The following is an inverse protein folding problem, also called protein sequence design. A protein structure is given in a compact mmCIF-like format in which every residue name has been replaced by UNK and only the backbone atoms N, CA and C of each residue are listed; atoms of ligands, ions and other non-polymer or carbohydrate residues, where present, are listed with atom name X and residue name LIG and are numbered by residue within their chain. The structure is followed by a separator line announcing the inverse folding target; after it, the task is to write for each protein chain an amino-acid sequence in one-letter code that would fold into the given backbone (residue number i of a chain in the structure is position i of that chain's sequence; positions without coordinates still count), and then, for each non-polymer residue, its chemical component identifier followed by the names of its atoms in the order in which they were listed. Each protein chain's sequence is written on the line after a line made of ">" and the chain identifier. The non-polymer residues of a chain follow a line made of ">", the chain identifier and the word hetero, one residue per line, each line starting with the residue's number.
data_IF_236897283027
#
_entry.id   IF_236897283027
#
_cell.length_a   1.000
_cell.length_b   1.000
_cell.length_c   1.000
_cell.angle_alpha   90.00
_cell.angle_beta   90.00
_cell.angle_gamma   90.00
#
_symmetry.space_group_name_H-M   'P 1'
#
loop_
_entity.id
_entity.type
_entity.pdbx_description
1 polymer ?
#
# COMPACT_ATOMS: atom_id res chain seq x y z
N UNK A 1 -22.39 14.00 6.80
CA UNK A 1 -21.72 13.52 6.15
C UNK A 1 -21.43 13.15 4.58
N UNK A 2 -20.92 14.08 3.85
CA UNK A 2 -20.80 12.97 2.30
C UNK A 2 -20.12 11.73 2.19
N UNK A 3 -21.07 10.42 1.86
CA UNK A 3 -20.85 9.29 1.76
C UNK A 3 -19.88 9.32 0.36
N UNK A 4 -18.36 9.47 0.22
CA UNK A 4 -17.57 8.98 -0.71
C UNK A 4 -17.89 8.14 -1.49
N UNK A 5 -18.55 7.95 -2.69
CA UNK A 5 -18.88 6.84 -3.06
C UNK A 5 -18.01 7.33 -4.43
N UNK A 6 -17.05 5.84 -4.54
CA UNK A 6 -16.02 5.70 -5.30
C UNK A 6 -16.37 5.17 -6.82
N UNK A 7 -16.07 6.48 -7.52
CA UNK A 7 -16.68 6.09 -8.93
C UNK A 7 -16.20 4.62 -9.10
N UNK A 8 -17.02 4.20 -10.47
CA UNK A 8 -16.64 2.73 -10.98
C UNK A 8 -16.00 3.34 -12.40
N UNK A 9 -14.51 2.55 -11.99
CA UNK A 9 -13.71 2.63 -12.87
C UNK A 9 -12.24 3.30 -12.80
N UNK A 10 -12.39 3.66 -11.54
CA UNK A 10 -11.07 4.64 -10.83
C UNK A 10 -10.07 3.00 -10.60
N UNK A 11 -8.86 3.66 -10.55
CA UNK A 11 -7.97 2.94 -9.97
C UNK A 11 -7.32 3.15 -9.06
N UNK A 12 -7.42 2.12 -7.83
CA UNK A 12 -7.09 2.25 -6.10
C UNK A 12 -5.85 1.76 -5.79
N UNK A 13 -5.04 1.92 -5.12
CA UNK A 13 -3.59 1.47 -4.57
C UNK A 13 -3.82 1.07 -3.30
N UNK A 14 -3.55 -0.03 -2.86
CA UNK A 14 -3.47 -0.63 -1.45
C UNK A 14 -2.73 0.00 -0.46
N UNK A 15 -2.62 0.15 0.97
CA UNK A 15 -1.47 0.50 1.62
C UNK A 15 -1.38 -0.11 2.88
N UNK A 16 -0.62 -1.03 3.19
CA UNK A 16 -0.24 -0.90 4.51
C UNK A 16 -0.99 -0.23 5.89
N UNK A 17 -1.82 -0.66 6.86
CA UNK A 17 -2.34 0.07 7.53
C UNK A 17 -1.01 0.49 8.21
N UNK A 18 -0.64 -0.04 8.95
CA UNK A 18 1.00 0.34 10.09
C UNK A 18 1.53 1.58 8.94
N UNK A 19 1.88 1.41 8.10
CA UNK A 19 2.69 2.52 7.23
C UNK A 19 2.21 3.47 6.93
N UNK A 20 1.08 3.61 6.71
CA UNK A 20 -0.07 4.51 7.08
C UNK A 20 -0.50 5.55 8.31
N UNK A 21 0.04 4.75 9.29
CA UNK A 21 0.00 5.00 10.58
C UNK A 21 1.09 5.97 11.02
N UNK A 22 2.15 5.38 10.78
CA UNK A 22 3.66 6.09 10.94
C UNK A 22 3.35 7.14 9.85
N UNK A 23 3.16 7.45 8.63
CA UNK A 23 3.01 8.53 7.95
C UNK A 23 1.60 9.67 8.15
N UNK A 24 0.79 9.38 9.21
CA UNK A 24 0.00 9.90 9.72
C UNK A 24 0.79 10.82 10.49
N UNK A 25 1.45 10.08 11.47
CA UNK A 25 2.15 10.32 12.77
C UNK A 25 3.21 11.24 12.65
N UNK A 26 4.08 10.83 11.54
CA UNK A 26 5.11 11.85 10.50
C UNK A 26 4.07 13.29 10.35
N UNK A 27 3.19 13.33 9.74
CA UNK A 27 2.62 14.73 8.78
C UNK A 27 2.02 15.46 10.03
N UNK A 28 1.60 14.70 11.34
CA UNK A 28 0.54 15.52 12.10
C UNK A 28 1.70 15.79 13.61
N UNK A 29 2.58 15.07 14.09
CA UNK A 29 3.51 15.59 14.88
C UNK A 29 4.73 16.01 14.51
N UNK A 30 4.99 16.75 15.03
CA UNK A 30 6.38 17.24 14.97
C UNK A 30 7.59 16.61 15.77
N UNK A 31 8.64 16.20 15.12
CA UNK A 31 9.84 15.38 15.58
C UNK A 31 9.35 14.01 15.13
N UNK A 32 8.42 13.19 14.70
CA UNK A 32 8.28 11.93 14.39
C UNK A 32 9.20 11.80 13.19
N UNK A 33 9.41 10.65 13.20
CA UNK A 33 10.62 10.08 12.27
C UNK A 33 9.24 10.03 10.75
N UNK A 34 10.55 9.96 9.48
CA UNK A 34 9.51 9.99 8.42
C UNK A 34 9.18 8.45 8.53
N UNK A 35 8.11 7.86 7.63
CA UNK A 35 7.40 6.06 7.50
C UNK A 35 8.38 5.53 6.75
N UNK A 36 9.69 6.27 6.21
CA UNK A 36 10.17 4.91 5.42
C UNK A 36 9.52 4.92 4.50
N UNK A 37 9.96 4.39 3.01
CA UNK A 37 9.79 3.61 1.61
C UNK A 37 7.85 2.94 2.44
N UNK A 38 7.35 2.64 1.64
CA UNK A 38 5.92 2.38 0.89
C UNK A 38 6.42 0.79 1.47
N UNK A 39 6.07 -0.03 2.57
CA UNK A 39 6.28 -1.68 2.14
C UNK A 39 4.54 -2.02 3.03
N UNK A 40 4.09 -2.55 1.43
CA UNK A 40 3.10 -3.21 1.18
C UNK A 40 3.33 -5.59 1.53
N UNK A 41 4.41 -5.31 1.88
CA UNK A 41 5.09 -7.07 1.53
C UNK A 41 3.80 -7.79 2.78
N UNK A 42 3.31 -7.37 3.67
CA UNK A 42 2.74 -7.94 4.46
C UNK A 42 0.95 -7.99 4.29
N UNK A 43 0.78 -7.60 3.05
CA UNK A 43 -0.32 -8.02 2.29
C UNK A 43 -0.38 -8.88 1.26
N UNK A 44 1.01 -9.67 1.18
CA UNK A 44 1.05 -9.95 -0.35
C UNK A 44 1.28 -11.74 0.40
N UNK A 45 1.33 -12.38 -0.41
CA UNK A 45 1.66 -13.87 -0.15
C UNK A 45 3.53 -14.19 0.04
N UNK A 46 4.19 -14.79 1.29
CA UNK A 46 5.31 -14.72 1.85
C UNK A 46 6.11 -15.01 0.35
N UNK A 47 5.96 -15.65 -0.63
CA UNK A 47 6.66 -15.95 -1.78
C UNK A 47 6.83 -14.95 -3.13
N UNK A 48 6.50 -13.88 -2.70
CA UNK A 48 6.35 -12.51 -3.70
C UNK A 48 7.57 -12.20 -3.87
N UNK A 49 9.07 -12.44 -3.48
CA UNK A 49 10.02 -12.35 -4.13
C UNK A 49 10.55 -13.12 -5.10
N UNK A 50 10.32 -14.63 -4.65
CA UNK A 50 10.30 -15.83 -5.61
C UNK A 50 9.73 -15.44 -6.88
N UNK A 51 7.96 -14.82 -6.66
CA UNK A 51 7.28 -14.46 -8.19
C UNK A 51 8.36 -13.25 -8.77
N UNK A 52 8.23 -12.71 -8.63
CA UNK A 52 8.89 -11.09 -8.28
C UNK A 52 10.45 -11.54 -9.69
N UNK A 53 11.55 -12.64 -8.94
CA UNK A 53 12.54 -13.22 -9.31
C UNK A 53 12.27 -14.11 -11.05
N UNK A 54 10.88 -14.92 -10.93
CA UNK A 54 10.59 -15.64 -11.71
C UNK A 54 10.48 -17.22 -11.59
N UNK A 55 11.33 -17.27 -10.22
CA UNK A 55 11.68 -18.78 -9.79
C UNK A 55 10.44 -19.07 -8.80
N UNK A 56 9.09 -18.43 -8.77
CA UNK A 56 7.66 -19.34 -8.65
C UNK A 56 7.01 -18.72 -9.84
N UNK A 57 5.75 -19.52 -9.96
CA UNK A 57 4.61 -18.89 -10.84
C UNK A 57 3.33 -18.24 -9.85
N UNK A 58 3.49 -17.48 -10.55
CA UNK A 58 2.30 -16.40 -10.25
C UNK A 58 2.47 -14.41 -10.02
N UNK A 59 1.52 -14.29 -9.45
CA UNK A 59 2.39 -12.67 -9.31
C UNK A 59 2.67 -12.10 -8.04
N UNK A 60 4.02 -11.38 -8.09
CA UNK A 60 4.72 -10.84 -6.69
C UNK A 60 3.49 -10.25 -5.79
N UNK A 61 2.34 -9.17 -6.67
CA UNK A 61 1.25 -8.54 -6.02
C UNK A 61 0.04 -9.36 -5.55
N UNK A 62 0.40 -10.78 -5.29
CA UNK A 62 -1.00 -11.51 -5.00
C UNK A 62 -1.43 -11.55 -3.86
N UNK A 63 -2.69 -11.07 -3.39
CA UNK A 63 -2.86 -10.22 -1.48
C UNK A 63 -2.90 -11.67 -1.01
N UNK A 64 -2.63 -11.49 0.35
CA UNK A 64 -3.25 -12.47 0.98
C UNK A 64 -4.79 -12.81 1.45
N UNK A 65 -5.13 -14.28 1.52
CA UNK A 65 -6.62 -13.90 1.79
C UNK A 65 -6.92 -13.78 3.21
N UNK A 66 -8.39 -13.03 2.79
CA UNK A 66 -9.25 -12.61 4.45
C UNK A 66 -8.62 -10.91 4.43
N UNK A 67 -7.98 -9.80 3.98
CA UNK A 67 -7.57 -8.87 4.35
C UNK A 67 -8.85 -7.71 4.72
N UNK A 68 -8.55 -7.69 5.40
CA UNK A 68 -9.38 -6.31 6.00
C UNK A 68 -9.29 -4.62 5.55
N UNK A 69 -10.49 -4.15 4.81
CA UNK A 69 -10.09 -2.14 4.79
C UNK A 69 -10.51 -1.96 6.10
N UNK A 70 -9.33 -0.99 6.46
CA UNK A 70 -8.95 -0.48 7.64
C UNK A 70 -8.73 -0.78 8.77
N UNK A 71 -8.13 -2.18 8.50
CA UNK A 71 -7.74 -2.92 9.62
C UNK A 71 -6.22 -3.45 9.05
N UNK A 72 -6.12 -3.82 7.94
CA UNK A 72 -4.72 -4.73 7.65
C UNK A 72 -4.29 -3.49 6.08
N UNK A 73 -4.94 -2.88 5.41
CA UNK A 73 -4.56 -1.82 4.43
C UNK A 73 -5.85 -0.86 4.46
N UNK A 74 -5.50 0.63 3.98
CA UNK A 74 -6.11 1.43 3.28
C UNK A 74 -6.03 1.68 1.48
N UNK A 75 -7.40 2.07 0.71
CA UNK A 75 -6.98 2.60 -0.18
C UNK A 75 -6.86 3.88 -0.50
N UNK A 76 -5.75 4.47 -1.56
CA UNK A 76 -5.78 5.47 -1.68
C UNK A 76 -6.06 5.95 -3.29
N UNK A 77 -6.48 6.81 -3.83
CA UNK A 77 -6.15 6.85 -5.74
C UNK A 77 -5.08 7.12 -6.17
N UNK A 78 -4.73 6.92 -7.01
CA UNK A 78 -3.76 7.25 -7.65
C UNK A 78 -2.87 8.59 -7.50
N UNK A 79 -3.66 9.88 -7.35
CA UNK A 79 -3.09 10.99 -7.28
C UNK A 79 -2.25 11.14 -5.48
N UNK A 80 -2.95 10.16 -4.61
CA UNK A 80 -2.00 10.56 -3.49
C UNK A 80 -0.93 9.10 -3.73
N UNK A 81 -1.23 7.73 -4.34
CA UNK A 81 -0.44 6.96 -4.45
C UNK A 81 0.82 7.50 -4.63
N UNK A 82 0.66 8.79 -6.29
CA UNK A 82 1.97 8.99 -6.66
C UNK A 82 2.63 9.90 -5.89
N UNK A 83 1.96 10.68 -5.23
CA UNK A 83 2.47 11.86 -4.38
C UNK A 83 3.09 11.04 -2.56
N UNK A 84 2.67 10.12 -2.60
CA UNK A 84 3.32 9.46 -1.17
C UNK A 84 4.50 8.64 -1.79
N UNK A 85 4.24 7.65 -2.98
CA UNK A 85 5.61 7.38 -3.78
C UNK A 85 6.77 8.29 -3.99
N UNK A 86 6.32 9.77 -4.43
CA UNK A 86 7.56 10.81 -4.59
C UNK A 86 8.17 11.24 -3.34
N UNK A 87 7.27 11.29 -1.97
CA UNK A 87 8.14 11.50 -0.69
C UNK A 87 8.71 10.35 -0.06
N UNK A 88 8.39 9.54 -0.23
CA UNK A 88 8.63 8.16 0.11
C UNK A 88 9.67 7.30 -0.38
N UNK A 89 9.65 7.04 -1.70
CA UNK A 89 9.64 5.80 -2.10
C UNK A 89 8.58 4.24 -1.70
N UNK A 90 9.19 3.60 -2.67
CA UNK A 90 8.44 1.81 -2.55
C UNK A 90 9.46 1.20 -2.42
N UNK A 91 9.37 0.20 -1.84
CA UNK A 91 10.05 -0.99 -1.46
C UNK A 91 10.05 -1.40 -2.85
N UNK A 92 10.80 -2.93 -3.04
CA UNK A 92 10.75 -2.86 -4.31
C UNK A 92 9.56 -3.89 -4.24
N UNK A 93 8.66 -4.21 -3.86
CA UNK A 93 7.57 -5.16 -4.37
C UNK A 93 6.58 -4.16 -5.17
N UNK A 94 5.74 -5.02 -6.24
CA UNK A 94 4.77 -4.11 -7.02
C UNK A 94 3.83 -3.51 -6.58
N UNK A 95 3.17 -2.55 -7.22
CA UNK A 95 2.04 -1.58 -6.66
C UNK A 95 0.63 -2.39 -6.33
N UNK A 96 -0.04 -2.16 -5.71
CA UNK A 96 -0.87 -3.08 -5.47
C UNK A 96 -2.23 -2.33 -5.98
N UNK A 97 -2.52 -2.51 -7.44
CA UNK A 97 -3.46 -1.66 -7.74
C UNK A 97 -4.88 -2.39 -8.14
N UNK A 98 -6.11 -1.50 -7.86
CA UNK A 98 -7.32 -2.42 -8.02
C UNK A 98 -8.06 -1.23 -9.02
#
# INVERSE_FOLDING_TARGET
>A
EATATLPRGQCWFLIDAKWNERWWAYATTADSPAPGPITNETLVEDSWRLRLHGDAPGNADTPCLGLQLATDYVCVTSLVWCFLVELHGTSGLPPLAR
#
